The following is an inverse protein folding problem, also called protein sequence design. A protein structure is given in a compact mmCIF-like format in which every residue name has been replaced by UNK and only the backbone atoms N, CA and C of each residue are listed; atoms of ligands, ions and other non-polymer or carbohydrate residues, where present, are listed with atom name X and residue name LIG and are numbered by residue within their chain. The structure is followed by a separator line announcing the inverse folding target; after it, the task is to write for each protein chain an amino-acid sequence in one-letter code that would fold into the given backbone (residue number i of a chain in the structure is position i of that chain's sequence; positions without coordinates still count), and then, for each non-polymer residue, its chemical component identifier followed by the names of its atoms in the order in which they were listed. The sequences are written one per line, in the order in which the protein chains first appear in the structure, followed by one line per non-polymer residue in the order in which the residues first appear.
data_IF_088790155233
#
_entry.id   IF_088790155233
#
_cell.length_a   1.000
_cell.length_b   1.000
_cell.length_c   1.000
_cell.angle_alpha   90.00
_cell.angle_beta   90.00
_cell.angle_gamma   90.00
#
_symmetry.space_group_name_H-M   'P 1'
#
loop_
_entity.id
_entity.type
_entity.pdbx_description
1 polymer ?
#
# COMPACT_ATOMS: atom_id res chain seq x y z
N UNK A 1 21.10 2.01 -1.90
CA UNK A 1 20.14 3.15 -1.56
C UNK A 1 20.63 3.79 -0.31
N UNK A 2 21.35 5.64 -0.53
CA UNK A 2 21.91 6.21 0.24
C UNK A 2 20.59 6.30 1.67
N UNK A 3 21.17 6.69 2.90
CA UNK A 3 20.01 6.77 4.00
C UNK A 3 19.65 8.10 3.72
N UNK A 4 18.34 7.76 3.77
CA UNK A 4 17.21 8.82 3.54
C UNK A 4 17.77 9.96 5.06
N UNK A 5 18.08 11.13 4.92
CA UNK A 5 18.10 11.94 6.36
C UNK A 5 16.77 12.39 6.91
N UNK A 6 17.16 12.25 7.96
CA UNK A 6 15.37 12.68 8.97
C UNK A 6 15.18 14.06 8.66
N UNK A 7 14.03 14.60 8.50
CA UNK A 7 13.82 15.97 8.76
C UNK A 7 13.91 16.92 7.07
N UNK A 8 14.07 16.47 6.21
CA UNK A 8 14.45 17.45 4.31
C UNK A 8 13.71 16.83 3.52
N UNK A 9 12.47 15.86 3.88
CA UNK A 9 11.65 15.42 3.09
C UNK A 9 10.59 16.66 2.72
N UNK A 10 10.60 17.08 1.25
CA UNK A 10 9.61 18.56 0.72
C UNK A 10 8.12 17.54 1.20
N UNK A 11 7.01 18.63 1.20
CA UNK A 11 5.35 18.63 1.53
C UNK A 11 5.22 17.64 0.50
N UNK A 12 5.75 18.15 -0.82
CA UNK A 12 4.95 17.20 -1.92
C UNK A 12 5.73 15.58 -1.94
N UNK A 13 6.99 15.60 -2.08
CA UNK A 13 7.27 13.95 -1.37
C UNK A 13 7.05 14.02 -0.48
N UNK A 14 6.61 14.32 0.80
CA UNK A 14 6.10 13.61 2.22
C UNK A 14 4.74 13.00 1.36
N UNK A 15 3.51 13.57 0.47
CA UNK A 15 2.77 13.15 0.31
C UNK A 15 2.73 12.09 -0.57
N UNK A 16 3.66 11.93 -2.05
CA UNK A 16 3.42 10.90 -2.95
C UNK A 16 4.78 9.57 -1.82
N UNK A 17 5.29 9.61 -0.61
CA UNK A 17 5.51 8.80 -0.35
C UNK A 17 4.40 7.79 0.73
N UNK A 18 3.47 8.63 1.36
CA UNK A 18 2.91 8.25 2.36
C UNK A 18 1.51 7.56 1.10
N UNK A 19 1.15 8.17 -0.03
CA UNK A 19 0.59 7.60 -0.69
C UNK A 19 0.91 6.34 -1.31
N UNK A 20 1.86 6.37 -2.14
CA UNK A 20 2.52 4.81 -2.06
C UNK A 20 2.30 3.84 -1.37
N UNK A 21 3.34 4.61 -0.06
CA UNK A 21 3.02 3.17 0.98
C UNK A 21 1.31 3.01 1.80
N UNK A 22 0.97 3.80 1.58
CA UNK A 22 -0.84 3.32 1.54
C UNK A 22 -1.41 2.90 0.81
N UNK A 23 -1.09 2.65 -0.91
CA UNK A 23 -1.62 2.04 -1.99
C UNK A 23 -0.76 0.63 -1.92
N UNK A 24 0.27 0.81 -1.63
CA UNK A 24 1.68 -0.49 -1.77
C UNK A 24 0.80 -1.16 -0.62
N UNK A 25 0.29 -1.03 0.75
CA UNK A 25 0.26 -1.73 1.66
C UNK A 25 -1.80 -2.55 1.60
N UNK A 26 -2.55 -1.31 1.06
CA UNK A 26 -4.18 -1.59 1.09
C UNK A 26 -4.91 -2.22 2.15
N UNK A 27 -4.33 -1.76 3.48
CA UNK A 27 -4.61 -1.86 4.60
C UNK A 27 -4.84 -0.95 5.29
N UNK A 28 -6.02 -0.82 6.66
CA UNK A 28 -6.35 0.06 7.48
C UNK A 28 -5.46 0.07 8.71
N UNK A 29 -4.60 1.28 9.10
CA UNK A 29 -3.75 1.72 10.07
C UNK A 29 -4.11 2.97 10.57
N UNK A 30 -3.77 3.29 11.77
CA UNK A 30 -3.61 4.36 12.77
C UNK A 30 -2.23 5.44 12.62
N UNK A 31 -2.50 6.52 12.52
CA UNK A 31 -1.23 7.64 12.48
C UNK A 31 0.18 6.62 13.42
N UNK A 32 -0.29 6.38 14.15
CA UNK A 32 1.40 6.05 15.26
C UNK A 32 1.82 4.44 14.09
N UNK A 33 1.05 3.58 14.03
CA UNK A 33 1.51 2.30 13.43
C UNK A 33 2.27 2.99 12.16
N UNK A 34 1.33 3.70 11.01
CA UNK A 34 1.99 4.67 9.63
C UNK A 34 3.36 5.25 10.13
N UNK A 35 3.28 5.59 11.04
CA UNK A 35 4.75 6.39 11.38
C UNK A 35 5.72 5.18 11.80
N UNK A 36 5.65 4.36 12.65
CA UNK A 36 6.67 3.08 13.06
C UNK A 36 6.63 2.18 11.88
N UNK A 37 5.88 2.20 10.79
CA UNK A 37 5.95 0.93 9.78
C UNK A 37 7.02 1.56 8.49
N UNK A 38 6.70 2.81 9.21
CA UNK A 38 7.74 3.98 7.70
C UNK A 38 8.68 4.39 8.24
N UNK A 39 8.93 3.69 9.73
CA UNK A 39 10.48 3.80 10.19
C UNK A 39 11.03 5.35 10.52
N UNK A 40 9.94 5.80 11.16
CA UNK A 40 10.04 7.42 11.59
C UNK A 40 10.06 8.06 10.57
N UNK A 41 10.29 8.39 9.30
CA UNK A 41 10.70 9.14 8.21
C UNK A 41 9.59 10.32 8.55
N UNK A 42 8.94 9.90 9.06
CA UNK A 42 7.82 11.57 8.77
C UNK A 42 7.80 12.05 10.56
N UNK A 43 7.52 12.93 10.78
CA UNK A 43 7.32 13.37 12.22
C UNK A 43 5.88 13.03 12.40
N UNK A 44 5.26 13.09 13.42
CA UNK A 44 3.82 12.80 13.43
C UNK A 44 2.85 13.41 13.65
N UNK A 45 3.24 15.07 13.43
CA UNK A 45 2.27 16.14 13.04
C UNK A 45 2.64 16.22 11.45
N UNK A 46 3.48 16.06 10.87
CA UNK A 46 3.56 15.85 9.59
C UNK A 46 2.67 14.88 8.95
N UNK A 47 3.04 13.64 9.43
CA UNK A 47 2.27 12.64 8.73
C UNK A 47 0.62 12.83 8.82
N UNK A 48 0.33 13.65 9.94
CA UNK A 48 -1.35 13.84 10.76
C UNK A 48 -1.68 14.21 9.30
N UNK A 49 -1.03 15.63 9.20
CA UNK A 49 -1.16 16.86 8.01
C UNK A 49 -1.21 16.44 6.78
N UNK A 50 -0.32 15.36 6.08
CA UNK A 50 -0.74 14.47 4.75
C UNK A 50 -1.56 13.96 4.71
N UNK A 51 -1.70 12.87 5.69
CA UNK A 51 -2.97 11.75 5.88
C UNK A 51 -4.30 12.57 5.80
N UNK A 52 -4.36 13.59 6.23
CA UNK A 52 -5.55 14.92 6.27
C UNK A 52 -5.96 15.29 4.77
N UNK A 53 -4.70 15.42 4.21
CA UNK A 53 -4.86 16.00 2.64
C UNK A 53 -5.18 15.00 1.95
N UNK A 54 -4.87 13.56 2.12
CA UNK A 54 -4.73 12.79 1.42
C UNK A 54 -6.39 11.99 1.60
N UNK A 55 -7.24 12.17 2.42
CA UNK A 55 -8.58 12.40 3.05
C UNK A 55 -9.34 13.23 2.16
N UNK A 56 -9.04 14.52 1.99
CA UNK A 56 -9.73 15.77 1.70
C UNK A 56 -9.40 15.37 0.36
N UNK A 57 -8.49 14.93 -0.01
CA UNK A 57 -8.14 14.82 -2.06
C UNK A 57 -8.77 13.79 -2.50
N UNK A 58 -9.70 12.83 -1.25
CA UNK A 58 -10.57 11.66 -1.63
C UNK A 58 -9.34 10.38 -2.01
N UNK A 59 -8.33 10.07 -1.50
CA UNK A 59 -7.15 9.30 -2.32
C UNK A 59 -7.25 8.15 -0.62
N UNK A 60 -7.47 8.53 0.14
CA UNK A 60 -7.56 8.11 1.44
C UNK A 60 -8.69 8.05 2.11
N UNK A 61 -9.63 6.77 3.07
CA UNK A 61 -10.89 6.76 3.71
C UNK A 61 -10.38 6.94 5.15
N UNK A 62 -10.69 7.39 5.55
CA UNK A 62 -10.86 7.49 7.24
C UNK A 62 -11.50 7.27 7.83
N UNK A 63 -11.44 6.38 9.07
CA UNK A 63 -13.03 6.26 10.03
C UNK A 63 -12.16 6.21 11.10
N UNK A 64 -12.78 7.20 11.96
CA UNK A 64 -12.45 6.75 13.83
C UNK A 64 -13.47 5.88 14.58
N UNK A 65 -12.65 5.01 15.01
CA UNK A 65 -13.03 3.50 16.00
C UNK A 65 -12.42 4.78 17.35
N UNK A 66 -13.32 4.52 18.19
CA UNK A 66 -13.70 5.14 19.62
C UNK A 66 -12.52 6.81 19.82
N UNK A 67 -11.30 6.88 19.78
CA UNK A 67 -10.48 8.35 19.69
C UNK A 67 -9.32 8.18 18.66
N UNK A 68 -9.52 6.82 18.04
CA UNK A 68 -8.36 6.90 17.14
C UNK A 68 -9.10 6.95 15.34
N UNK A 69 -8.07 7.58 14.80
CA UNK A 69 -8.21 7.31 13.25
C UNK A 69 -7.44 6.37 12.14
N UNK A 70 -8.13 5.44 11.71
CA UNK A 70 -7.32 4.52 10.91
C UNK A 70 -7.92 5.17 9.40
N UNK A 71 -6.38 4.69 8.72
CA UNK A 71 -6.73 5.49 7.35
C UNK A 71 -6.94 4.23 6.36
N UNK A 72 -6.77 4.21 4.94
CA UNK A 72 -6.82 2.93 3.97
C UNK A 72 -7.14 3.67 3.20
N UNK A 73 -5.94 3.38 1.66
CA UNK A 73 -6.12 3.96 0.34
C UNK A 73 -7.59 3.71 -0.22
N UNK A 74 -8.03 4.33 -0.99
CA UNK A 74 -9.21 4.26 -1.43
C UNK A 74 -9.16 3.45 -2.91
N UNK A 75 -9.87 2.37 -3.16
CA UNK A 75 -10.24 1.48 -3.98
C UNK A 75 -9.97 2.33 -5.34
N UNK A 76 -9.52 2.15 -6.41
CA UNK A 76 -9.25 2.52 -7.67
C UNK A 76 -10.81 1.76 -8.08
N UNK A 77 -11.72 2.82 -8.67
CA UNK A 77 -13.01 2.20 -9.77
C UNK A 77 -11.94 1.82 -10.83
N UNK A 78 -12.00 0.31 -10.76
CA UNK A 78 -11.32 -0.55 -11.91
C UNK A 78 -12.79 -0.12 -12.98
N UNK A 79 -12.53 0.51 -13.72
CA UNK A 79 -13.60 0.80 -15.15
C UNK A 79 -14.33 -0.65 -14.87
N UNK A 80 -15.14 -1.17 -15.22
CA UNK A 80 -16.05 -2.07 -15.70
C UNK A 80 -16.09 -2.35 -17.29
N UNK A 81 -15.45 -1.04 -17.99
CA UNK A 81 -15.53 -1.28 -18.80
C UNK A 81 -14.36 -1.80 -20.08
N UNK A 82 -13.46 -2.52 -19.45
CA UNK A 82 -12.82 -4.06 -20.04
C UNK A 82 -13.84 -5.20 -19.83
N UNK A 83 -14.64 -5.27 -20.69
CA UNK A 83 -15.88 -5.84 -21.31
C UNK A 83 -15.36 -7.30 -21.88
N UNK A 84 -14.76 -8.12 -20.74
CA UNK A 84 -13.89 -9.23 -21.47
C UNK A 84 -14.54 -10.35 -19.99
N UNK A 85 -15.02 -11.19 -19.86
CA UNK A 85 -15.49 -12.37 -18.95
C UNK A 85 -14.62 -12.36 -17.71
N UNK A 86 -14.88 -11.32 -16.52
CA UNK A 86 -14.08 -11.10 -15.02
C UNK A 86 -13.43 -13.12 -14.68
N UNK A 87 -14.47 -13.69 -14.48
CA UNK A 87 -14.64 -15.28 -14.41
C UNK A 87 -13.24 -15.85 -15.32
N UNK A 88 -12.87 -15.88 -16.45
CA UNK A 88 -12.29 -16.54 -17.19
C UNK A 88 -10.65 -15.86 -17.44
N UNK A 89 -10.26 -14.46 -17.26
CA UNK A 89 -9.18 -14.04 -16.95
C UNK A 89 -9.18 -14.50 -14.72
N UNK A 90 -10.14 -14.11 -14.78
CA UNK A 90 -9.38 -14.85 -13.05
C UNK A 90 -8.77 -16.26 -12.83
N UNK A 91 -9.56 -17.06 -13.64
CA UNK A 91 -9.32 -18.32 -13.96
C UNK A 91 -8.19 -19.04 -14.58
N UNK A 92 -7.45 -18.18 -15.69
CA UNK A 92 -6.23 -18.35 -16.23
C UNK A 92 -4.90 -17.46 -15.24
N UNK A 93 -5.61 -16.24 -14.12
CA UNK A 93 -4.35 -15.95 -13.50
C UNK A 93 -4.52 -16.66 -12.39
N UNK A 94 -5.48 -17.80 -11.79
CA UNK A 94 -5.19 -18.46 -11.00
C UNK A 94 -4.36 -19.41 -11.18
N UNK A 95 -4.43 -20.40 -12.57
CA UNK A 95 -3.80 -21.57 -12.95
C UNK A 95 -2.02 -20.78 -13.29
N UNK A 96 -1.78 -19.60 -13.98
CA UNK A 96 -0.78 -18.92 -13.74
C UNK A 96 0.26 -18.95 -12.56
N UNK A 97 -0.42 -18.31 -11.43
CA UNK A 97 -0.04 -18.41 -9.92
C UNK A 97 -0.02 -20.05 -9.40
N UNK A 98 -0.61 -21.34 -9.96
CA UNK A 98 -0.31 -22.13 -9.24
C UNK A 98 1.14 -23.08 -10.35
N UNK A 99 1.32 -22.54 -11.48
CA UNK A 99 2.34 -22.79 -12.33
C UNK A 99 3.62 -21.72 -11.37
N UNK A 100 3.52 -20.67 -11.59
CA UNK A 100 4.61 -20.00 -10.48
C UNK A 100 4.59 -20.82 -9.43
N UNK A 101 3.90 -21.18 -8.85
CA UNK A 101 4.29 -21.61 -7.23
C UNK A 101 5.09 -23.32 -7.13
N UNK A 102 4.83 -23.81 -8.43
CA UNK A 102 4.99 -25.10 -8.59
C UNK A 102 6.65 -25.20 -9.02
N UNK A 103 7.15 -23.93 -9.90
CA UNK A 103 8.17 -23.97 -10.53
C UNK A 103 9.20 -23.17 -9.23
N UNK A 104 8.72 -22.60 -8.27
CA UNK A 104 9.85 -21.86 -6.95
C UNK A 104 9.68 -23.82 -6.06
N UNK A 105 9.07 -24.43 -5.62
CA UNK A 105 9.03 -25.48 -5.31
C UNK A 105 10.41 -26.23 -5.93
N UNK A 106 9.84 -26.74 -7.25
CA UNK A 106 11.27 -27.57 -7.71
C UNK A 106 12.70 -26.59 -7.52
N UNK A 107 12.24 -25.35 -8.03
CA UNK A 107 13.89 -24.75 -7.56
C UNK A 107 14.57 -24.72 -6.52
N UNK A 108 13.56 -24.63 -5.19
CA UNK A 108 14.08 -24.14 -3.86
C UNK A 108 14.53 -25.95 -3.70
N UNK A 109 13.92 -26.72 -4.21
CA UNK A 109 14.51 -28.44 -3.76
C UNK A 109 15.78 -28.35 -4.05
N UNK A 110 16.01 -28.11 -6.01
CA UNK A 110 17.43 -28.39 -6.91
C UNK A 110 18.47 -27.46 -5.80
N UNK A 111 17.86 -26.42 -4.75
CA UNK A 111 19.04 -25.44 -4.71
C UNK A 111 19.77 -26.55 -2.73
N UNK A 112 19.26 -27.44 -2.31
CA UNK A 112 19.43 -28.22 -1.43
C UNK A 112 19.81 -29.25 -1.65
N UNK A 113 20.45 -30.21 -3.50
CA UNK A 113 21.06 -30.74 -3.73
C UNK A 113 22.92 -30.54 -4.49
#
# INVERSE_FOLDING_TARGET
MPPIKKNQVTPEDAKLLVQQYMKDQYRPYSTTDIQLNMHNILTKAKLTNVLESLVSDNELICKTIGKTNYYTYKQLNVDDSSGDNPKEDYDSLQKQVKELNQEIGELKIGMYY
#
